data_IF_133881792930
#
_entry.id   IF_133881792930
#
_cell.length_a   1.000
_cell.length_b   1.000
_cell.length_c   1.000
_cell.angle_alpha   90.00
_cell.angle_beta   90.00
_cell.angle_gamma   90.00
#
_symmetry.space_group_name_H-M   'P 1'
#
loop_
_entity.id
_entity.type
_entity.pdbx_description
1 polymer ?
#
# COMPACT_ATOMS: atom_id res chain seq x y z
N UNK A 1 6.32 -8.79 5.11
CA UNK A 1 5.63 -9.33 5.84
C UNK A 1 5.33 -10.69 6.11
N UNK A 2 4.64 -11.57 6.70
CA UNK A 2 4.89 -12.87 7.24
C UNK A 2 3.21 -12.76 8.03
N UNK A 3 2.52 -14.24 7.84
CA UNK A 3 1.56 -15.04 8.06
C UNK A 3 2.21 -15.69 9.44
N UNK A 4 1.53 -15.42 10.78
CA UNK A 4 1.69 -16.93 11.61
C UNK A 4 0.41 -16.51 12.25
N UNK A 5 -0.01 -18.15 11.96
CA UNK A 5 -1.04 -18.12 13.28
C UNK A 5 -2.48 -17.25 12.93
N UNK A 6 -2.46 -17.07 11.90
CA UNK A 6 -3.48 -16.32 11.24
C UNK A 6 -3.61 -14.75 11.54
N UNK A 7 -2.12 -14.41 11.97
CA UNK A 7 -1.55 -12.50 12.27
C UNK A 7 -0.71 -12.62 11.12
N UNK A 8 -1.45 -11.13 10.56
CA UNK A 8 -0.73 -10.46 9.83
C UNK A 8 0.80 -9.63 10.43
N UNK A 9 2.06 -10.13 9.81
CA UNK A 9 2.89 -9.18 10.43
C UNK A 9 3.62 -8.42 9.77
N UNK A 10 3.62 -6.93 9.73
CA UNK A 10 3.82 -6.10 8.58
C UNK A 10 5.45 -5.32 9.27
N UNK A 11 6.78 -5.11 8.70
CA UNK A 11 7.47 -4.54 9.11
C UNK A 11 7.61 -3.10 7.67
N UNK A 12 7.99 -1.99 8.10
CA UNK A 12 8.14 -0.88 6.85
C UNK A 12 9.05 0.02 7.01
N UNK A 13 9.58 0.06 6.43
CA UNK A 13 10.51 1.63 6.39
C UNK A 13 10.56 1.83 4.38
N UNK A 14 10.14 3.60 4.54
CA UNK A 14 9.46 3.89 3.41
C UNK A 14 7.79 3.91 2.90
N UNK A 15 7.69 4.06 1.68
CA UNK A 15 5.94 4.26 1.38
C UNK A 15 5.66 3.21 0.47
N UNK A 16 6.20 2.14 0.60
CA UNK A 16 5.75 1.05 -0.17
C UNK A 16 4.46 0.60 1.02
N UNK A 17 3.37 0.23 0.44
CA UNK A 17 2.38 0.29 1.26
C UNK A 17 1.93 -1.47 1.65
N UNK A 18 1.41 -1.90 2.56
CA UNK A 18 0.84 -3.01 2.55
C UNK A 18 -1.01 -2.80 3.21
N UNK A 19 -1.41 -3.51 2.78
CA UNK A 19 -3.01 -3.14 2.72
C UNK A 19 -4.19 -4.71 2.58
N UNK A 20 -4.92 -4.75 3.76
CA UNK A 20 -6.29 -5.70 3.84
C UNK A 20 -7.18 -5.50 3.60
N UNK A 21 -7.82 -6.14 2.65
CA UNK A 21 -9.10 -6.01 1.79
C UNK A 21 -9.83 -7.39 2.36
N UNK A 22 -11.14 -7.13 3.12
CA UNK A 22 -12.54 -8.01 3.17
C UNK A 22 -13.48 -7.64 2.25
N UNK A 23 -14.25 -8.22 2.10
CA UNK A 23 -15.61 -8.24 1.17
C UNK A 23 -16.25 -6.80 0.68
N UNK A 24 -15.73 -5.77 1.93
CA UNK A 24 -16.38 -4.57 2.35
C UNK A 24 -15.38 -3.24 2.21
N UNK A 25 -14.49 -4.00 2.41
CA UNK A 25 -13.26 -2.44 3.06
C UNK A 25 -12.07 -3.03 2.69
N UNK A 26 -11.26 -1.49 1.64
CA UNK A 26 -9.75 -1.90 1.98
C UNK A 26 -9.06 -0.73 3.40
N UNK A 27 -8.30 -1.65 3.96
CA UNK A 27 -7.49 -0.82 5.13
C UNK A 27 -6.17 -1.17 4.83
N UNK A 28 -5.45 0.60 4.80
CA UNK A 28 -4.04 0.67 3.96
C UNK A 28 -3.24 0.33 5.89
N UNK A 29 -2.35 -0.99 5.88
CA UNK A 29 -2.04 -0.74 7.48
C UNK A 29 -0.97 -0.18 7.18
N UNK A 30 -0.03 0.14 6.80
CA UNK A 30 1.21 0.75 6.96
C UNK A 30 0.88 2.17 6.76
N UNK A 31 2.02 3.01 7.60
CA UNK A 31 2.50 4.43 7.35
C UNK A 31 3.25 4.71 6.43
N UNK A 32 3.19 5.67 5.49
CA UNK A 32 4.15 6.13 4.71
C UNK A 32 4.98 7.09 5.03
N UNK A 33 5.86 6.70 5.05
CA UNK A 33 7.20 7.23 5.58
C UNK A 33 7.73 8.55 4.40
N UNK A 34 6.52 9.73 4.05
CA UNK A 34 6.97 10.17 3.51
C UNK A 34 6.87 11.93 4.00
N UNK A 35 7.45 12.85 3.38
CA UNK A 35 7.81 14.45 3.98
C UNK A 35 5.77 14.73 4.04
N UNK A 36 5.41 14.59 3.24
CA UNK A 36 3.84 15.27 3.12
C UNK A 36 2.99 14.68 4.17
N UNK A 37 3.72 12.80 4.48
CA UNK A 37 2.68 12.48 5.81
C UNK A 37 3.25 13.07 6.73
N UNK A 38 3.81 13.15 7.18
CA UNK A 38 4.42 13.81 8.07
C UNK A 38 4.10 15.15 8.02
N UNK A 39 4.02 16.45 7.06
CA UNK A 39 3.52 17.55 6.71
C UNK A 39 1.78 17.30 7.47
N UNK A 40 1.17 16.69 6.89
CA UNK A 40 -0.53 16.18 7.44
C UNK A 40 -0.15 16.00 8.74
N UNK A 41 0.59 14.95 9.39
CA UNK A 41 -0.19 14.53 10.97
C UNK A 41 0.67 15.70 11.49
N UNK A 42 1.41 16.42 11.24
CA UNK A 42 1.55 17.61 12.16
C UNK A 42 0.52 19.05 11.59
N UNK A 43 -0.65 18.69 10.99
CA UNK A 43 -1.70 19.98 9.94
C UNK A 43 -1.18 20.83 9.36
N UNK A 44 -0.18 20.98 9.10
CA UNK A 44 0.75 22.03 8.27
C UNK A 44 0.14 22.05 6.59
N UNK A 45 -0.41 20.59 6.32
CA UNK A 45 -1.13 20.53 5.00
C UNK A 45 -1.84 19.93 4.61
N UNK A 46 -3.29 19.39 3.89
CA UNK A 46 -4.28 18.66 3.48
C UNK A 46 -3.53 17.99 2.56
N UNK A 47 -4.52 16.67 2.60
CA UNK A 47 -4.34 16.01 1.33
C UNK A 47 -4.62 15.84 -0.09
N UNK A 48 -5.48 17.09 -0.14
CA UNK A 48 -6.07 17.61 -1.16
C UNK A 48 -5.42 19.09 -1.49
N UNK A 49 -4.35 18.89 -0.69
CA UNK A 49 -3.42 20.60 -1.37
C UNK A 49 -2.67 19.85 -2.45
N UNK A 50 -1.85 21.66 -3.15
CA UNK A 50 -1.26 21.33 -4.39
C UNK A 50 0.00 21.10 -4.00
N UNK A 51 0.56 21.37 -2.10
CA UNK A 51 1.76 21.07 -2.11
C UNK A 51 1.91 19.60 -1.83
N UNK A 52 1.31 18.69 -1.24
CA UNK A 52 0.65 17.41 -0.66
C UNK A 52 0.98 16.37 -2.54
N UNK A 53 0.50 16.74 -3.61
CA UNK A 53 0.89 16.07 -4.58
C UNK A 53 1.92 16.50 -5.43
N UNK A 54 2.73 17.91 -5.45
CA UNK A 54 4.00 18.22 -5.72
C UNK A 54 4.84 17.11 -5.15
N UNK A 55 4.89 16.77 -3.78
CA UNK A 55 6.08 16.58 -3.05
C UNK A 55 5.74 14.96 -2.34
N UNK A 56 4.55 14.07 -2.63
CA UNK A 56 3.96 13.17 -2.49
C UNK A 56 5.34 11.57 -2.56
N UNK A 57 6.30 11.81 -3.37
CA UNK A 57 6.88 11.11 -4.17
C UNK A 57 8.49 11.50 -2.93
N UNK A 58 8.44 12.52 -2.08
CA UNK A 58 10.06 12.78 -1.15
C UNK A 58 9.71 12.04 0.15
N UNK A 59 10.59 10.85 0.33
CA UNK A 59 10.77 9.81 1.16
C UNK A 59 11.36 10.26 2.33
N UNK A 60 10.93 10.20 3.70
CA UNK A 60 11.42 10.96 4.84
C UNK A 60 12.47 9.53 5.80
N UNK A 61 12.08 8.25 4.78
CA UNK A 61 12.91 7.31 5.62
C UNK A 61 13.45 5.72 4.54
N UNK A 62 14.45 5.62 4.53
CA UNK A 62 15.12 4.43 3.74
C UNK A 62 15.96 3.83 4.49
N UNK A 63 16.13 2.41 4.18
CA UNK A 63 17.11 1.46 4.91
C UNK A 63 18.74 2.43 3.85
N UNK A 64 19.34 2.14 5.02
CA UNK A 64 20.94 2.71 3.99
C UNK A 64 21.32 4.39 4.47
N UNK A 65 19.97 4.78 4.65
CA UNK A 65 20.34 6.40 4.78
C UNK A 65 21.08 6.67 5.98
N UNK A 66 20.96 6.22 6.92
CA UNK A 66 21.29 6.88 8.07
C UNK A 66 22.05 5.33 8.82
N UNK A 67 22.88 5.28 9.91
CA UNK A 67 23.20 4.10 10.66
C UNK A 67 22.26 3.17 11.44
N UNK A 68 21.52 3.94 11.58
CA UNK A 68 20.21 3.46 12.37
C UNK A 68 18.65 4.09 11.23
N UNK A 69 18.36 2.94 11.41
CA UNK A 69 16.54 3.64 10.53
C UNK A 69 15.39 2.94 11.73
N UNK A 70 14.58 3.74 12.06
CA UNK A 70 13.23 3.56 12.85
C UNK A 70 12.68 2.52 11.78
N UNK A 71 12.14 1.40 12.22
CA UNK A 71 11.15 0.48 11.49
C UNK A 71 9.62 0.51 12.39
N UNK A 72 8.86 0.76 11.61
CA UNK A 72 7.47 0.64 11.91
C UNK A 72 6.80 -0.72 11.61
N UNK A 73 6.34 -1.35 12.79
CA UNK A 73 5.85 -2.76 13.01
C UNK A 73 4.48 -2.72 13.22
N UNK A 74 3.45 -3.39 12.51
CA UNK A 74 2.18 -3.71 12.46
C UNK A 74 1.75 -5.07 12.69
N UNK A 75 0.38 -5.25 13.99
CA UNK A 75 -0.05 -6.91 13.92
C UNK A 75 -1.41 -6.60 13.18
N UNK A 76 -2.20 -6.92 12.32
CA UNK A 76 -3.19 -7.95 12.02
C UNK A 76 -3.97 -8.79 11.92
N UNK A 77 -5.20 -9.54 12.92
CA UNK A 77 -5.42 -10.47 12.79
C UNK A 77 -6.45 -10.54 11.83
N UNK A 78 -6.50 -11.73 10.78
CA UNK A 78 -7.04 -11.94 9.53
C UNK A 78 -8.18 -13.20 10.36
N UNK A 79 -9.33 -12.79 9.52
CA UNK A 79 -10.30 -13.33 9.36
C UNK A 79 -10.51 -14.81 8.97
N UNK A 80 -9.68 -14.83 8.08
CA UNK A 80 -9.45 -15.97 7.28
C UNK A 80 -10.30 -15.81 5.58
N UNK A 81 -10.33 -14.46 5.31
CA UNK A 81 -11.55 -14.34 3.90
C UNK A 81 -11.05 -13.17 3.58
N UNK A 82 -9.79 -12.71 3.88
CA UNK A 82 -9.20 -11.58 2.75
C UNK A 82 -8.21 -11.85 2.15
N UNK A 83 -7.86 -11.00 1.21
CA UNK A 83 -6.68 -10.37 0.52
C UNK A 83 -5.90 -9.30 1.19
N UNK A 84 -4.31 -9.73 1.25
CA UNK A 84 -2.94 -9.14 1.73
C UNK A 84 -2.39 -8.67 0.35
N UNK A 85 -2.02 -6.97 0.11
CA UNK A 85 -1.81 -6.48 -1.12
C UNK A 85 -0.47 -5.73 -0.50
N UNK A 86 0.85 -6.12 -0.62
CA UNK A 86 1.76 -5.40 -0.68
C UNK A 86 2.25 -4.70 -2.09
N UNK A 87 2.53 -3.52 -2.66
CA UNK A 87 2.52 -2.37 -3.34
C UNK A 87 3.87 -1.40 -2.94
N UNK A 88 4.53 -1.05 -4.57
CA UNK A 88 5.06 0.17 -4.84
C UNK A 88 4.26 1.02 -5.28
N UNK A 89 4.97 2.62 -4.71
CA UNK A 89 3.92 3.66 -4.63
C UNK A 89 3.89 4.00 -6.13
N UNK A 90 4.16 3.07 -6.92
CA UNK A 90 4.08 3.62 -8.07
C UNK A 90 2.29 2.46 -8.84
N UNK A 91 2.01 1.90 -7.84
CA UNK A 91 0.36 1.55 -7.88
C UNK A 91 0.01 2.31 -7.45
N UNK A 92 0.06 3.08 -6.11
CA UNK A 92 -0.62 3.69 -5.09
C UNK A 92 -0.54 5.82 -5.52
N UNK A 93 0.12 5.94 -6.10
CA UNK A 93 0.07 7.78 -7.02
C UNK A 93 -0.22 7.23 -8.10
N UNK A 94 -1.19 6.13 -8.81
CA UNK A 94 -1.71 6.35 -10.15
C UNK A 94 -3.04 5.85 -9.63
N UNK A 95 -3.15 4.91 -8.71
CA UNK A 95 -4.71 4.25 -8.78
C UNK A 95 -5.10 4.07 -7.14
N UNK A 96 -6.47 5.15 -6.56
CA UNK A 96 -7.05 5.21 -5.36
C UNK A 96 -7.06 3.68 -4.79
N UNK A 97 -7.11 3.97 -3.83
CA UNK A 97 -7.72 2.73 -3.15
C UNK A 97 -8.80 1.66 -3.15
N UNK A 98 -9.84 3.50 -3.26
CA UNK A 98 -11.27 2.43 -3.95
C UNK A 98 -11.41 1.50 -5.41
N UNK A 99 -10.75 2.32 -6.17
CA UNK A 99 -9.99 1.62 -7.09
C UNK A 99 -9.25 0.02 -7.44
N UNK A 100 -8.54 0.44 -6.54
CA UNK A 100 -7.86 -1.19 -6.07
C UNK A 100 -8.98 -2.13 -5.67
N UNK A 101 -9.59 -1.69 -4.43
CA UNK A 101 -10.53 -2.23 -4.29
C UNK A 101 -12.04 -2.78 -5.21
N UNK A 102 -11.92 -2.07 -6.06
CA UNK A 102 -13.10 -2.07 -6.81
C UNK A 102 -12.34 -3.12 -7.84
N UNK A 103 -11.24 -3.02 -8.42
CA UNK A 103 -10.20 -4.58 -9.35
C UNK A 103 -10.24 -5.61 -8.76
N UNK A 104 -9.66 -5.36 -7.16
CA UNK A 104 -9.73 -7.17 -6.33
C UNK A 104 -10.77 -7.72 -6.21
N UNK A 105 -12.30 -7.31 -6.02
CA UNK A 105 -12.96 -7.68 -5.34
C UNK A 105 -14.17 -8.03 -6.94
N UNK A 106 -13.56 -7.28 -7.94
CA UNK A 106 -14.40 -7.89 -9.53
C UNK A 106 -13.58 -8.46 -10.39
N UNK A 107 -12.48 -9.27 -9.78
CA UNK A 107 -11.73 -10.23 -10.84
C UNK A 107 -11.90 -11.53 -10.30
N UNK A 108 -11.45 -12.60 -11.22
CA UNK A 108 -11.39 -13.56 -10.92
C UNK A 108 -10.43 -14.44 -10.38
N UNK A 109 -9.72 -14.06 -9.11
CA UNK A 109 -8.49 -14.22 -7.98
C UNK A 109 -7.30 -13.15 -8.34
N UNK A 110 -6.35 -14.04 -7.50
CA UNK A 110 -5.27 -12.78 -7.53
C UNK A 110 -4.56 -12.73 -8.30
N UNK A 111 -4.07 -13.45 -9.72
CA UNK A 111 -3.84 -13.57 -11.30
C UNK A 111 -4.31 -12.19 -11.75
N UNK A 112 -5.48 -12.47 -11.66
CA UNK A 112 -6.32 -11.67 -12.78
C UNK A 112 -6.21 -10.26 -11.79
N UNK A 113 -6.70 -9.91 -10.61
CA UNK A 113 -6.59 -8.86 -9.73
C UNK A 113 -5.69 -7.95 -10.08
N UNK A 114 -4.13 -8.77 -9.77
CA UNK A 114 -2.70 -8.02 -9.96
C UNK A 114 -2.29 -7.29 -11.19
N UNK A 115 -2.65 -8.43 -12.17
CA UNK A 115 -2.53 -7.79 -14.00
C UNK A 115 -3.07 -6.79 -14.36
N UNK A 116 -4.62 -6.62 -14.09
CA UNK A 116 -5.53 -5.50 -14.17
C UNK A 116 -4.99 -4.62 -13.33
N UNK A 117 -4.12 -4.65 -12.08
CA UNK A 117 -3.63 -3.17 -11.19
C UNK A 117 -2.87 -2.90 -11.78
N UNK A 118 -2.02 -3.85 -12.01
CA UNK A 118 -0.51 -2.92 -13.20
C UNK A 118 -1.34 -1.99 -14.47
N UNK A 119 -2.18 -2.64 -15.57
CA UNK A 119 -2.71 -2.37 -16.57
C UNK A 119 -3.03 -1.16 -16.02
N UNK A 120 -4.12 -0.99 -15.25
CA UNK A 120 -4.28 0.36 -14.38
C UNK A 120 -4.07 1.19 -14.02
N UNK A 121 -2.58 0.98 -13.77
CA UNK A 121 -1.36 2.19 -12.98
C UNK A 121 -0.62 2.60 -14.18
N UNK A 122 -0.67 1.70 -15.35
CA UNK A 122 0.16 2.08 -16.91
C UNK A 122 -0.88 3.17 -17.40
N UNK A 123 -1.90 2.73 -17.22
CA UNK A 123 -3.32 3.97 -18.19
C UNK A 123 -3.17 5.08 -17.11
N UNK A 124 -3.35 4.88 -16.42
CA UNK A 124 -3.04 6.14 -15.43
C UNK A 124 -1.96 6.79 -15.49
N UNK A 125 -1.00 6.34 -16.26
CA UNK A 125 0.01 7.54 -16.63
C UNK A 125 1.51 6.71 -16.03
N UNK A 126 1.83 5.14 -15.79
CA UNK A 126 3.14 4.66 -15.44
C UNK A 126 3.98 5.33 -15.13
N UNK A 127 3.92 6.34 -14.57
CA UNK A 127 5.30 7.23 -14.03
C UNK A 127 6.69 6.43 -13.35
N UNK A 128 6.28 5.36 -12.62
CA UNK A 128 7.17 4.84 -12.28
C UNK A 128 6.86 2.73 -12.07
N UNK A 129 7.67 2.45 -11.49
CA UNK A 129 7.60 1.16 -11.63
C UNK A 129 6.60 0.88 -10.77
N UNK A 130 6.06 -0.50 -10.85
CA UNK A 130 4.94 -0.93 -9.97
C UNK A 130 4.84 -2.27 -10.07
N UNK A 131 4.91 -2.27 -8.55
CA UNK A 131 5.53 -3.91 -8.18
C UNK A 131 4.59 -4.12 -7.09
N UNK A 132 3.64 -5.45 -7.58
CA UNK A 132 2.43 -5.65 -6.49
C UNK A 132 2.79 -7.61 -6.14
N UNK A 133 2.57 -7.70 -4.97
CA UNK A 133 2.20 -8.97 -4.19
C UNK A 133 0.33 -9.17 -4.16
N UNK A 134 0.17 -9.92 -4.31
CA UNK A 134 -1.68 -10.06 -3.59
C UNK A 134 -1.23 -11.23 -3.46
N UNK A 135 -1.92 -11.87 -1.93
CA UNK A 135 -1.86 -12.93 -1.38
C UNK A 135 -3.37 -12.83 -1.08
N UNK A 136 -4.49 -13.81 -1.33
CA UNK A 136 -5.58 -14.78 -1.28
C UNK A 136 -5.37 -15.73 0.57
N UNK A 137 -6.33 -15.11 1.33
CA UNK A 137 -6.33 -15.88 2.64
C UNK A 137 -7.03 -16.82 2.49
N UNK A 138 -7.86 -17.06 1.49
CA UNK A 138 -8.78 -18.01 1.68
C UNK A 138 -8.45 -19.87 1.00
N UNK A 139 -7.01 -19.18 -0.02
CA UNK A 139 -6.48 -19.95 -0.54
C UNK A 139 -5.32 -20.98 0.40
N UNK A 140 -6.23 -21.54 1.40
CA UNK A 140 -5.17 -22.14 2.06
C UNK A 140 -4.65 -23.51 2.18
#
# INVERSE_FOLDING_TARGET
>A
ASIIDNTLHVFNVGDSRCYVLDENSISQITKDHSLVEMLVSKGEITRESAEYKENKSKITRAVGAEERVLIDSFEVDLAGNEYVLLCSDGLTNMVDDRKIFNIISSSAGVKSSAKRLVEEANLSGGSDNISILLIDINEG
#
